data_IF_707193315567
#
_entry.id   IF_707193315567
#
_cell.length_a   1.000
_cell.length_b   1.000
_cell.length_c   1.000
_cell.angle_alpha   90.00
_cell.angle_beta   90.00
_cell.angle_gamma   90.00
#
_symmetry.space_group_name_H-M   'P 1'
#
loop_
_entity.id
_entity.type
_entity.pdbx_description
1 polymer ?
#
# COMPACT_ATOMS: atom_id res chain seq x y z
N UNK A 1 -24.40 0.43 -2.43
CA UNK A 1 -23.60 -0.52 -2.16
C UNK A 1 -24.19 -1.05 -0.71
N UNK A 2 -24.85 -2.11 -0.22
CA UNK A 2 -25.78 -2.86 0.75
C UNK A 2 -24.73 -2.82 1.81
N UNK A 3 -24.43 -1.95 3.21
CA UNK A 3 -23.66 -2.38 4.10
C UNK A 3 -24.16 -3.55 4.59
N UNK A 4 -23.36 -4.72 4.22
CA UNK A 4 -23.09 -6.50 5.16
C UNK A 4 -22.64 -5.68 5.63
N UNK A 5 -23.52 -6.07 7.06
CA UNK A 5 -23.47 -6.40 8.68
C UNK A 5 -22.13 -7.42 8.66
N UNK A 6 -21.23 -6.56 9.49
CA UNK A 6 -19.98 -7.72 9.69
C UNK A 6 -20.56 -8.93 10.64
N UNK A 7 -20.56 -10.46 10.29
CA UNK A 7 -20.61 -11.35 10.87
C UNK A 7 -19.18 -11.82 11.93
N UNK A 8 -20.03 -12.43 13.03
CA UNK A 8 -18.71 -12.63 14.13
C UNK A 8 -17.66 -14.21 12.82
N UNK A 9 -19.25 -14.68 12.15
CA UNK A 9 -18.38 -15.85 11.24
C UNK A 9 -17.36 -15.18 10.25
N UNK A 10 -17.51 -13.84 9.88
CA UNK A 10 -16.83 -13.49 8.81
C UNK A 10 -15.37 -12.62 9.45
N UNK A 11 -15.68 -12.41 10.40
CA UNK A 11 -14.39 -11.88 11.65
C UNK A 11 -13.45 -13.20 11.84
N UNK A 12 -14.13 -14.57 12.24
CA UNK A 12 -13.34 -15.58 12.89
C UNK A 12 -12.33 -16.04 10.93
N UNK A 13 -13.47 -16.37 9.89
CA UNK A 13 -12.91 -16.62 8.95
C UNK A 13 -11.74 -15.56 8.47
N UNK A 14 -11.91 -14.20 8.99
CA UNK A 14 -10.20 -13.66 8.51
C UNK A 14 -9.61 -14.15 9.19
N UNK A 15 -9.69 -14.10 11.12
CA UNK A 15 -8.80 -14.63 11.92
C UNK A 15 -7.78 -15.98 11.26
N UNK A 16 -8.71 -16.72 10.90
CA UNK A 16 -8.39 -18.06 10.53
C UNK A 16 -6.83 -17.95 9.55
N UNK A 17 -7.33 -17.35 8.35
CA UNK A 17 -6.68 -16.70 6.89
C UNK A 17 -5.92 -16.07 7.13
N UNK A 18 -6.10 -15.41 8.04
CA UNK A 18 -4.39 -14.63 8.29
C UNK A 18 -3.93 -15.12 9.12
N UNK A 19 -4.15 -16.22 9.74
CA UNK A 19 -3.23 -16.88 10.89
C UNK A 19 -2.89 -17.98 9.58
N UNK A 20 -3.14 -18.68 8.73
CA UNK A 20 -2.72 -19.66 7.69
C UNK A 20 -1.66 -19.04 6.69
N UNK A 21 -1.73 -17.81 6.38
CA UNK A 21 -1.10 -16.69 5.43
C UNK A 21 0.11 -16.71 6.17
N UNK A 22 0.37 -16.61 7.40
CA UNK A 22 1.67 -16.05 8.49
C UNK A 22 1.74 -17.51 8.32
N UNK A 23 1.82 -18.43 8.87
CA UNK A 23 2.18 -19.94 9.04
C UNK A 23 3.01 -20.40 7.70
N UNK A 24 2.24 -20.20 6.70
CA UNK A 24 2.81 -20.46 5.19
C UNK A 24 4.03 -19.39 4.44
N UNK A 25 4.06 -18.03 5.26
CA UNK A 25 4.97 -17.41 5.20
C UNK A 25 6.50 -17.43 6.16
N UNK A 26 6.10 -18.30 7.29
CA UNK A 26 7.14 -18.52 8.29
C UNK A 26 7.90 -19.95 7.45
N UNK A 27 6.83 -20.63 7.49
CA UNK A 27 7.53 -22.20 6.47
C UNK A 27 8.34 -21.70 5.52
N UNK A 28 7.92 -20.81 4.89
CA UNK A 28 8.65 -20.62 3.57
C UNK A 28 9.62 -19.80 3.81
N UNK A 29 9.84 -19.09 4.60
CA UNK A 29 10.88 -18.08 4.53
C UNK A 29 12.31 -18.99 5.71
N UNK A 30 11.63 -19.91 6.66
CA UNK A 30 12.70 -21.08 7.13
C UNK A 30 13.33 -21.89 6.33
N UNK A 31 12.49 -22.07 5.63
CA UNK A 31 12.89 -23.45 4.36
C UNK A 31 14.02 -22.45 3.18
N UNK A 32 13.96 -21.27 2.91
CA UNK A 32 14.70 -20.43 2.66
C UNK A 32 15.47 -19.87 3.05
N UNK A 33 15.77 -20.05 4.61
CA UNK A 33 17.29 -19.51 5.42
C UNK A 33 17.25 -18.26 6.14
N UNK A 34 15.70 -17.91 6.05
CA UNK A 34 15.80 -16.26 6.27
C UNK A 34 14.46 -16.32 7.23
N UNK A 35 14.62 -15.09 7.92
CA UNK A 35 14.07 -15.14 9.18
C UNK A 35 13.02 -14.90 9.03
N UNK A 36 11.29 -14.94 9.27
CA UNK A 36 10.12 -14.71 8.92
C UNK A 36 10.29 -13.34 9.04
N UNK A 37 10.57 -12.64 10.08
CA UNK A 37 10.17 -11.17 10.76
C UNK A 37 10.55 -10.03 9.60
N UNK A 38 11.62 -10.81 8.77
CA UNK A 38 11.95 -9.86 7.46
C UNK A 38 11.05 -9.62 6.51
N UNK A 39 9.85 -10.94 6.55
CA UNK A 39 8.79 -10.67 5.09
C UNK A 39 7.95 -10.19 5.90
N UNK A 40 7.26 -8.97 5.07
CA UNK A 40 6.35 -8.10 5.50
C UNK A 40 5.01 -8.64 4.94
N UNK A 41 3.58 -8.53 5.41
CA UNK A 41 2.31 -9.12 4.68
C UNK A 41 1.71 -7.78 4.69
N UNK A 42 1.19 -7.66 3.59
CA UNK A 42 0.70 -6.27 3.30
C UNK A 42 -1.12 -7.15 2.96
N UNK A 43 -1.72 -6.51 3.59
CA UNK A 43 -3.33 -6.58 3.48
C UNK A 43 -3.94 -5.75 2.47
N UNK A 44 -4.24 -6.15 1.19
CA UNK A 44 -4.68 -5.46 0.10
C UNK A 44 -6.64 -5.26 0.57
N UNK A 45 -7.15 -3.52 0.55
CA UNK A 45 -8.13 -3.57 1.72
C UNK A 45 -8.81 -2.73 0.78
N UNK A 46 -8.83 -3.15 -0.79
CA UNK A 46 -9.52 -2.01 -1.56
C UNK A 46 -11.27 -2.69 -1.43
N UNK A 47 -12.36 -2.03 -1.33
CA UNK A 47 -13.50 -2.92 -1.03
C UNK A 47 -13.73 -2.68 0.00
N UNK A 48 -13.03 -3.36 1.11
CA UNK A 48 -13.30 -3.66 2.13
C UNK A 48 -14.02 -2.88 3.40
N UNK A 49 -14.40 -3.18 4.31
CA UNK A 49 -15.16 -1.96 5.30
C UNK A 49 -14.04 -1.46 5.93
N UNK A 50 -14.19 -0.49 6.86
CA UNK A 50 -13.24 -0.17 7.72
C UNK A 50 -13.77 -1.17 8.58
N UNK A 51 -14.61 -1.53 9.33
CA UNK A 51 -14.64 -2.64 10.32
C UNK A 51 -13.72 -3.47 10.68
N UNK A 52 -13.98 -4.23 9.03
CA UNK A 52 -12.78 -5.29 8.46
C UNK A 52 -11.79 -5.24 8.73
N UNK A 53 -11.39 -3.90 8.43
CA UNK A 53 -9.62 -3.24 8.44
C UNK A 53 -9.69 -3.60 9.85
N UNK A 54 -10.46 -2.70 10.63
CA UNK A 54 -9.73 -2.26 11.77
C UNK A 54 -10.03 -3.64 12.74
N UNK A 55 -10.56 -4.73 12.47
CA UNK A 55 -10.24 -6.08 13.07
C UNK A 55 -8.89 -6.75 12.87
N UNK A 56 -8.98 -6.51 11.43
CA UNK A 56 -7.38 -7.15 10.98
C UNK A 56 -6.51 -6.36 11.63
N UNK A 57 -6.49 -5.21 11.97
CA UNK A 57 -5.56 -4.17 12.54
C UNK A 57 -5.46 -5.13 13.83
N UNK A 58 -6.27 -5.00 14.55
CA UNK A 58 -6.24 -5.74 15.86
C UNK A 58 -5.89 -6.95 15.82
N UNK A 59 -5.84 -7.81 14.90
CA UNK A 59 -5.42 -9.37 14.75
C UNK A 59 -3.79 -9.33 13.90
N UNK A 60 -3.24 -7.89 14.51
CA UNK A 60 -1.70 -7.71 14.47
C UNK A 60 -1.54 -7.54 12.77
N UNK A 61 -2.18 -7.20 11.72
CA UNK A 61 -2.04 -6.51 10.83
C UNK A 61 -1.54 -5.28 10.64
N UNK A 62 0.18 -4.86 10.63
CA UNK A 62 0.44 -3.71 10.48
C UNK A 62 0.62 -2.62 9.20
N UNK A 63 0.28 -3.53 8.58
CA UNK A 63 1.00 -2.67 6.86
C UNK A 63 -0.70 -3.09 5.75
N UNK A 64 -1.31 -1.84 5.64
CA UNK A 64 -3.04 -2.40 4.37
C UNK A 64 -2.12 -1.80 3.46
N UNK A 65 -3.00 -1.61 2.39
CA UNK A 65 -2.78 -0.99 0.99
C UNK A 65 -3.93 -0.94 -0.08
N UNK A 66 -4.04 0.39 -0.33
CA UNK A 66 -5.30 0.68 -1.04
C UNK A 66 -4.76 1.18 -2.26
N UNK A 67 -6.18 0.67 -3.61
CA UNK A 67 -5.66 0.98 -4.90
C UNK A 67 -6.47 2.76 -4.86
N UNK A 68 -7.00 3.38 -4.23
CA UNK A 68 -7.85 4.53 -4.63
C UNK A 68 -7.62 5.55 -4.01
N UNK A 69 -7.05 6.75 -4.23
CA UNK A 69 -6.72 8.00 -3.80
C UNK A 69 -8.48 8.09 -2.70
N UNK A 70 -9.35 7.75 -3.08
CA UNK A 70 -10.87 8.37 -2.91
C UNK A 70 -11.14 7.42 -1.55
N UNK A 71 -10.35 6.22 -1.84
CA UNK A 71 -10.79 4.97 -0.35
C UNK A 71 -10.15 5.54 0.55
N UNK A 72 -8.34 5.83 0.48
CA UNK A 72 -7.71 6.16 1.28
C UNK A 72 -8.71 7.50 2.15
N UNK A 73 -8.99 8.16 1.42
CA UNK A 73 -9.31 9.69 2.07
C UNK A 73 -10.91 9.12 2.94
N UNK A 74 -11.47 8.39 2.31
CA UNK A 74 -13.08 8.02 2.93
C UNK A 74 -13.07 6.85 4.11
N UNK A 75 -11.76 5.84 4.04
CA UNK A 75 -11.35 5.18 5.31
C UNK A 75 -10.81 5.92 6.35
N UNK A 76 -9.55 6.66 6.25
CA UNK A 76 -8.23 6.47 6.99
C UNK A 76 -9.01 7.73 8.27
N UNK A 77 -9.68 8.46 8.34
CA UNK A 77 -10.45 9.32 9.46
C UNK A 77 -10.44 7.99 10.28
N UNK A 78 -11.15 7.00 10.17
CA UNK A 78 -12.07 6.03 11.12
C UNK A 78 -11.07 4.49 10.88
N UNK A 79 -9.96 4.86 10.49
CA UNK A 79 -8.93 3.48 10.45
C UNK A 79 -7.71 3.28 11.65
N UNK A 80 -7.65 2.46 12.51
CA UNK A 80 -7.18 2.22 13.65
C UNK A 80 -5.49 2.50 12.99
N UNK A 81 -4.55 3.57 12.61
CA UNK A 81 -3.38 3.49 12.17
C UNK A 81 -2.53 3.66 13.27
N UNK A 82 -2.82 3.81 14.74
CA UNK A 82 -1.17 3.87 15.55
C UNK A 82 -0.37 3.12 15.55
N UNK A 83 -0.70 1.68 14.93
CA UNK A 83 0.57 0.47 14.76
C UNK A 83 0.39 -0.18 13.38
N UNK A 84 -0.49 0.50 12.65
CA UNK A 84 -0.22 0.45 10.95
C UNK A 84 -0.17 1.21 9.96
N UNK A 85 0.46 1.04 8.82
CA UNK A 85 1.10 1.51 7.94
C UNK A 85 -0.24 1.40 6.83
N UNK A 86 -0.46 2.56 5.97
CA UNK A 86 -1.18 3.00 5.20
C UNK A 86 -0.36 3.04 3.82
N UNK A 87 -0.10 2.60 2.74
CA UNK A 87 0.15 2.79 1.66
C UNK A 87 -0.87 2.38 0.68
N UNK A 88 -0.49 3.58 -0.79
CA UNK A 88 -1.03 3.93 -2.00
C UNK A 88 -0.67 2.84 -2.88
N UNK A 89 -1.25 1.77 -3.34
CA UNK A 89 -0.11 0.99 -4.34
C UNK A 89 -1.52 0.54 -5.57
N UNK A 90 -2.32 1.57 -6.00
CA UNK A 90 -2.29 1.64 -7.44
C UNK A 90 -2.44 3.13 -7.83
N UNK A 91 -2.43 3.24 -9.30
CA UNK A 91 -1.74 4.10 -10.04
C UNK A 91 -2.65 5.69 -9.50
N UNK A 92 -1.31 6.46 -9.39
CA UNK A 92 -1.48 7.86 -8.99
C UNK A 92 -1.86 9.16 -10.11
N UNK A 93 -3.16 9.15 -10.55
CA UNK A 93 -3.33 10.20 -11.10
C UNK A 93 -2.93 11.91 -10.46
N UNK A 94 -2.13 12.34 -11.65
CA UNK A 94 -1.28 13.75 -11.13
C UNK A 94 -2.45 14.69 -10.25
N UNK A 95 -3.47 14.63 -10.88
CA UNK A 95 -4.64 15.70 -10.18
C UNK A 95 -5.00 15.08 -8.58
N UNK A 96 -4.59 13.76 -8.20
CA UNK A 96 -4.67 13.49 -6.68
C UNK A 96 -3.54 13.29 -6.16
N UNK A 97 -2.38 14.44 -6.38
CA UNK A 97 -1.12 13.59 -5.29
C UNK A 97 -1.36 14.66 -4.92
N UNK A 98 -2.08 16.14 -4.44
CA UNK A 98 -2.06 17.44 -3.71
C UNK A 98 -3.26 16.78 -2.39
N UNK A 99 -3.81 15.73 -3.05
CA UNK A 99 -4.72 14.93 -1.77
C UNK A 99 -4.37 14.02 -1.04
N UNK A 100 -3.73 13.17 -1.86
CA UNK A 100 -3.17 12.19 -0.94
C UNK A 100 -1.63 12.27 0.02
N UNK A 101 -0.51 12.82 -0.73
CA UNK A 101 0.53 13.38 0.01
C UNK A 101 0.02 13.98 1.11
N UNK A 102 0.69 13.17 2.68
CA UNK A 102 0.65 13.33 3.79
C UNK A 102 -0.64 12.43 4.34
N UNK A 103 -0.85 11.92 3.67
CA UNK A 103 -2.54 10.93 3.84
C UNK A 103 -1.68 9.32 3.97
N UNK A 104 -0.60 8.95 3.52
CA UNK A 104 0.00 7.95 3.50
C UNK A 104 1.27 7.45 3.93
N UNK A 105 1.34 6.30 4.43
CA UNK A 105 3.27 6.61 4.71
C UNK A 105 4.12 6.34 3.72
N UNK A 106 3.46 5.58 2.36
CA UNK A 106 4.45 5.33 1.46
C UNK A 106 3.08 5.17 -0.09
N UNK A 107 3.87 5.74 -1.05
CA UNK A 107 3.05 5.54 -2.31
C UNK A 107 4.24 4.51 -3.52
N UNK A 108 3.84 3.50 -3.57
CA UNK A 108 4.30 2.81 -4.42
C UNK A 108 4.24 2.27 -6.01
N UNK A 109 3.05 3.22 -6.49
CA UNK A 109 3.25 3.45 -7.91
C UNK A 109 3.39 4.48 -8.51
N UNK A 110 5.14 5.16 -8.50
CA UNK A 110 5.25 6.27 -9.06
C UNK A 110 6.27 5.74 -9.95
N UNK A 111 5.36 5.68 -10.99
CA UNK A 111 5.34 5.90 -12.90
C UNK A 111 6.44 6.45 -13.80
N UNK A 112 6.70 7.71 -13.01
CA UNK A 112 6.94 8.78 -13.92
C UNK A 112 7.84 9.97 -13.11
N UNK A 113 9.08 10.73 -13.68
CA UNK A 113 9.83 11.45 -12.94
C UNK A 113 8.84 12.32 -12.23
N UNK A 114 7.68 13.01 -13.45
CA UNK A 114 6.50 14.45 -13.52
C UNK A 114 5.76 13.51 -11.73
N UNK A 115 5.25 12.70 -12.33
CA UNK A 115 4.65 11.85 -11.11
C UNK A 115 6.05 11.78 -9.69
N UNK A 116 6.92 12.11 -9.38
CA UNK A 116 7.54 11.54 -8.24
C UNK A 116 8.10 13.39 -7.96
N UNK A 117 8.18 14.40 -9.03
CA UNK A 117 8.44 15.82 -9.03
C UNK A 117 7.54 16.39 -8.23
N UNK A 118 6.44 15.78 -8.38
CA UNK A 118 4.99 16.61 -7.59
C UNK A 118 4.52 16.30 -6.56
N UNK A 119 4.84 15.03 -6.48
CA UNK A 119 5.08 14.57 -4.97
C UNK A 119 6.52 15.10 -4.01
N UNK A 120 7.29 14.93 -4.30
CA UNK A 120 8.28 16.00 -3.70
C UNK A 120 7.90 17.24 -3.69
N UNK A 121 7.81 18.22 -4.59
CA UNK A 121 7.19 19.46 -4.28
C UNK A 121 6.27 19.85 -3.40
N UNK A 122 4.92 18.31 -2.93
CA UNK A 122 3.76 18.92 -2.33
C UNK A 122 4.41 18.23 -0.71
N UNK A 123 5.34 17.59 -0.62
CA UNK A 123 6.17 17.05 0.32
C UNK A 123 6.49 18.35 1.10
N UNK A 124 7.39 19.13 0.64
CA UNK A 124 7.89 20.06 0.43
C UNK A 124 7.35 21.36 1.23
N UNK A 125 6.01 21.60 0.44
CA UNK A 125 5.43 22.62 0.79
C UNK A 125 4.75 22.41 2.01
N UNK A 126 4.51 21.01 2.45
CA UNK A 126 3.69 20.26 3.79
C UNK A 126 5.42 20.17 4.89
N UNK A 127 6.49 20.45 4.72
CA UNK A 127 7.58 20.15 5.83
C UNK A 127 7.39 18.68 6.21
N UNK A 128 7.12 17.80 5.03
CA UNK A 128 7.50 16.49 5.26
C UNK A 128 8.10 15.56 4.54
N UNK A 129 8.26 14.73 4.59
CA UNK A 129 8.82 13.64 3.47
C UNK A 129 7.86 12.82 3.49
N UNK A 130 7.92 11.90 2.10
CA UNK A 130 7.14 11.04 1.47
C UNK A 130 7.57 9.66 0.69
N UNK A 131 7.90 8.86 1.31
CA UNK A 131 8.47 7.45 0.90
C UNK A 131 7.58 7.01 -0.03
N UNK A 132 8.67 6.90 -1.22
CA UNK A 132 8.13 6.20 -2.73
C UNK A 132 8.87 4.74 -3.08
N UNK A 133 8.24 3.65 -4.16
CA UNK A 133 8.81 2.99 -4.75
C UNK A 133 8.54 3.48 -6.19
N UNK A 134 9.49 3.48 -7.18
CA UNK A 134 9.32 3.18 -8.48
C UNK A 134 8.69 2.46 -9.05
N UNK A 135 7.42 2.36 -10.25
CA UNK A 135 6.92 1.00 -10.58
C UNK A 135 7.63 1.17 -12.16
N UNK A 136 8.03 -0.37 -12.03
CA UNK A 136 8.35 -0.52 -13.35
C UNK A 136 8.03 -1.80 -14.47
N UNK A 137 7.43 -1.30 -15.61
CA UNK A 137 7.03 -2.31 -15.99
C UNK A 137 7.70 -3.32 -16.89
N UNK A 138 8.69 -4.25 -15.98
CA UNK A 138 9.24 -5.52 -16.64
C UNK A 138 9.06 -6.36 -18.03
N UNK A 139 7.13 -6.66 -17.83
CA UNK A 139 6.94 -6.98 -18.94
C UNK A 139 6.54 -5.97 -20.87
N UNK A 140 6.88 -5.08 -20.81
CA UNK A 140 6.39 -3.80 -21.56
C UNK A 140 5.44 -4.05 -21.98
N UNK A 141 4.27 -4.24 -21.49
CA UNK A 141 3.10 -4.09 -21.38
C UNK A 141 2.51 -2.69 -22.09
N UNK A 142 2.28 -2.27 -23.10
CA UNK A 142 1.66 -1.32 -23.33
C UNK A 142 0.58 -0.63 -23.01
N UNK A 143 -0.12 -1.44 -22.36
CA UNK A 143 -1.61 -0.84 -21.69
C UNK A 143 -1.12 -0.67 -19.68
N UNK A 144 0.15 -0.61 -19.64
CA UNK A 144 0.48 -0.46 -18.23
C UNK A 144 1.04 0.50 -17.67
N UNK A 145 1.46 0.88 -16.23
CA UNK A 145 1.75 1.90 -16.55
C UNK A 145 3.24 1.55 -15.90
N UNK A 146 4.16 2.50 -15.50
CA UNK A 146 5.95 2.20 -15.05
C UNK A 146 6.77 2.32 -15.80
N UNK A 147 7.80 2.69 -15.04
CA UNK A 147 9.09 3.26 -16.08
C UNK A 147 9.69 1.94 -16.64
N UNK A 148 10.44 1.47 -17.60
CA UNK A 148 11.03 0.64 -18.83
C UNK A 148 12.36 0.15 -17.41
N UNK A 149 12.71 -1.43 -17.60
CA UNK A 149 14.09 -1.27 -17.08
C UNK A 149 15.18 -0.52 -17.27
N UNK A 150 15.26 -0.18 -18.46
CA UNK A 150 16.21 0.28 -18.78
C UNK A 150 16.37 1.85 -18.27
N UNK A 151 14.81 2.43 -18.37
CA UNK A 151 14.81 3.80 -17.86
C UNK A 151 15.13 3.86 -16.07
N UNK A 152 14.53 2.97 -15.96
CA UNK A 152 14.55 3.23 -14.00
C UNK A 152 15.63 3.63 -13.44
N UNK A 153 17.15 3.41 -14.34
CA UNK A 153 18.52 3.73 -13.85
C UNK A 153 18.55 4.77 -13.39
N UNK A 154 18.19 5.15 -14.95
CA UNK A 154 18.98 6.88 -15.40
C UNK A 154 17.73 7.72 -14.27
N UNK A 155 16.52 7.28 -14.06
CA UNK A 155 15.78 8.36 -13.19
C UNK A 155 15.90 8.37 -11.80
N UNK A 156 16.29 6.86 -11.35
CA UNK A 156 16.97 7.26 -10.11
C UNK A 156 18.21 8.31 -9.58
N UNK A 157 18.87 8.64 -9.80
CA UNK A 157 19.70 9.35 -9.66
C UNK A 157 19.53 11.13 -9.82
N UNK A 158 18.37 10.60 -10.54
CA UNK A 158 17.41 12.51 -10.91
C UNK A 158 16.26 12.70 -9.53
N UNK A 159 16.23 11.21 -9.04
CA UNK A 159 14.71 11.50 -7.86
C UNK A 159 15.36 11.59 -6.81
N UNK A 160 16.34 11.08 -6.35
CA UNK A 160 17.13 10.55 -4.82
C UNK A 160 17.80 12.04 -4.82
#
# INVERSE_FOLDING_TARGET
>A
MENLSVTDARLQLLEDNLKKVRDEIAETALKSGRDPREVKLMAVTKTVSVELINHAIACGVDLIGENKVQEVLLKRPELNLEHCKLHLIGHLQSNKIKKIVGQVDMIQSVDSFETAQQISRRSGEQGITTDILLEVNIGEDENKFGYSADEVADQLGKIA
#
